data_IF_946754429604
#
_entry.id   IF_946754429604
#
_cell.length_a   1.000
_cell.length_b   1.000
_cell.length_c   1.000
_cell.angle_alpha   90.00
_cell.angle_beta   90.00
_cell.angle_gamma   90.00
#
_symmetry.space_group_name_H-M   'P 1'
#
loop_
_entity.id
_entity.type
_entity.pdbx_description
1 polymer ?
#
# COMPACT_ATOMS: atom_id res chain seq x y z
N UNK A 1 -40.98 41.08 11.81
CA UNK A 1 -40.71 39.41 12.43
C UNK A 1 -41.00 38.87 11.55
N UNK A 2 -40.42 38.03 10.69
CA UNK A 2 -40.39 36.49 9.95
C UNK A 2 -38.95 36.35 9.92
N UNK A 3 -38.17 35.36 10.33
CA UNK A 3 -36.78 35.13 10.46
C UNK A 3 -36.95 34.03 9.33
N UNK A 4 -36.22 34.42 8.42
CA UNK A 4 -35.20 33.03 7.55
C UNK A 4 -34.04 33.60 6.96
N UNK A 5 -33.14 32.92 8.14
CA UNK A 5 -31.99 33.10 8.28
C UNK A 5 -31.36 32.45 6.43
N UNK A 6 -30.57 32.86 6.10
CA UNK A 6 -29.60 32.59 4.73
C UNK A 6 -29.85 31.11 4.70
N UNK A 7 -30.33 30.03 4.07
CA UNK A 7 -29.81 28.70 4.06
C UNK A 7 -28.55 28.55 2.66
N UNK A 8 -27.53 28.82 2.73
CA UNK A 8 -26.60 28.25 2.31
C UNK A 8 -26.92 26.49 2.05
N UNK A 9 -27.11 26.20 1.36
CA UNK A 9 -26.82 24.73 1.44
C UNK A 9 -25.66 24.36 0.75
N UNK A 10 -24.66 24.50 1.56
CA UNK A 10 -23.48 23.75 0.79
C UNK A 10 -23.79 22.40 1.08
N UNK A 11 -23.75 21.65 -0.48
CA UNK A 11 -23.84 20.79 -0.89
C UNK A 11 -22.34 20.24 -0.87
N UNK A 12 -21.88 19.61 0.79
CA UNK A 12 -20.75 19.13 0.74
C UNK A 12 -20.82 17.81 0.51
N UNK A 13 -20.51 17.63 -1.08
CA UNK A 13 -20.14 16.63 -1.68
C UNK A 13 -19.65 15.46 -0.46
N UNK A 14 -20.02 14.71 -0.78
CA UNK A 14 -19.54 13.05 0.23
C UNK A 14 -18.14 13.11 -0.74
N UNK A 15 -17.30 13.15 -0.03
CA UNK A 15 -15.75 13.08 0.03
C UNK A 15 -15.32 11.36 0.35
N UNK A 16 -15.45 10.64 -0.29
CA UNK A 16 -14.91 8.98 0.24
C UNK A 16 -13.08 9.24 0.25
N UNK A 17 -12.74 9.77 1.50
CA UNK A 17 -11.22 9.20 1.65
C UNK A 17 -11.01 7.61 1.86
N UNK A 18 -10.16 6.89 1.07
CA UNK A 18 -9.46 6.01 1.35
C UNK A 18 -8.53 6.12 2.23
N UNK A 19 -7.66 5.31 3.27
CA UNK A 19 -6.82 5.27 4.07
C UNK A 19 -5.93 4.37 4.35
N UNK A 20 -4.89 4.36 4.21
CA UNK A 20 -3.40 3.15 3.78
C UNK A 20 -2.51 3.49 4.91
N UNK A 21 -2.58 2.65 5.95
CA UNK A 21 -1.67 2.96 6.99
C UNK A 21 -0.61 1.33 7.02
N UNK A 22 0.98 2.26 6.81
CA UNK A 22 2.10 1.47 7.66
C UNK A 22 2.96 1.85 8.35
N UNK A 23 3.84 0.57 8.87
CA UNK A 23 4.87 1.21 9.59
C UNK A 23 5.64 2.42 9.57
N UNK A 24 5.91 3.29 10.06
CA UNK A 24 6.77 4.59 9.61
C UNK A 24 7.87 3.86 9.56
N UNK A 25 8.83 2.95 9.93
CA UNK A 25 9.95 2.60 9.69
C UNK A 25 10.18 1.05 9.85
N UNK A 26 11.06 0.21 9.29
CA UNK A 26 11.33 -1.28 9.70
C UNK A 26 12.82 -1.43 9.57
N UNK A 27 13.49 -1.52 10.41
CA UNK A 27 14.82 -2.02 10.38
C UNK A 27 14.89 -3.51 10.66
N UNK A 28 15.89 -4.12 9.81
CA UNK A 28 16.26 -5.19 9.77
C UNK A 28 17.54 -5.56 9.75
N UNK A 29 18.56 -6.75 9.98
CA UNK A 29 19.78 -7.07 9.75
C UNK A 29 19.53 -7.90 8.09
N UNK A 30 21.21 -7.34 7.67
CA UNK A 30 21.28 -8.17 6.51
C UNK A 30 21.52 -9.70 6.43
N UNK A 31 20.52 -10.50 5.60
CA UNK A 31 20.17 -11.66 5.23
C UNK A 31 19.07 -12.37 6.08
N UNK A 32 18.06 -11.06 6.54
CA UNK A 32 17.07 -11.50 7.13
C UNK A 32 16.22 -11.25 6.59
N UNK A 33 14.65 -11.82 6.37
CA UNK A 33 13.35 -11.89 6.09
C UNK A 33 13.22 -10.14 6.75
N UNK A 34 12.16 -9.33 5.32
CA UNK A 34 11.57 -7.96 5.62
C UNK A 34 10.13 -8.62 5.54
N UNK A 35 9.62 -8.04 6.54
CA UNK A 35 7.72 -7.69 6.16
C UNK A 35 7.42 -6.56 6.96
N UNK A 36 6.26 -6.32 5.60
CA UNK A 36 5.77 -4.62 5.75
C UNK A 36 4.59 -5.10 5.68
N UNK A 37 3.51 -4.23 6.32
CA UNK A 37 1.87 -4.55 6.18
C UNK A 37 1.58 -3.46 5.70
N UNK A 38 0.13 -3.07 5.03
CA UNK A 38 -0.61 -2.05 5.00
C UNK A 38 -2.26 -2.67 4.92
N UNK A 39 -2.62 -1.52 6.14
CA UNK A 39 -4.02 -1.70 6.62
C UNK A 39 -4.47 -0.91 5.92
N UNK A 40 -5.92 -1.12 4.89
CA UNK A 40 -6.54 -0.23 4.00
C UNK A 40 -8.11 -0.44 4.65
N UNK A 41 -8.43 1.02 3.63
CA UNK A 41 -10.13 1.04 4.08
C UNK A 41 -10.60 0.27 3.06
N UNK A 42 -10.05 0.30 1.98
CA UNK A 42 -11.04 -0.34 0.82
C UNK A 42 -11.08 -1.72 0.70
N UNK A 43 -12.12 -2.03 -0.22
CA UNK A 43 -12.20 -3.82 -0.69
C UNK A 43 -10.77 -4.35 -0.87
N UNK A 44 -10.10 -5.39 -0.25
CA UNK A 44 -9.02 -5.93 -1.20
C UNK A 44 -9.23 -6.97 -2.30
N UNK A 45 -10.52 -7.49 -2.29
CA UNK A 45 -11.32 -7.94 -2.90
C UNK A 45 -11.77 -7.30 -4.47
N UNK A 46 -12.00 -5.94 -4.19
CA UNK A 46 -12.17 -5.10 -5.18
C UNK A 46 -11.46 -4.20 -6.02
N UNK A 47 -10.10 -4.50 -5.42
CA UNK A 47 -9.34 -3.29 -6.03
C UNK A 47 -7.86 -4.18 -5.80
N UNK A 48 -6.52 -3.49 -6.50
CA UNK A 48 -5.37 -4.45 -6.51
C UNK A 48 -4.75 -2.68 -5.30
N UNK A 49 -3.78 -3.60 -4.74
CA UNK A 49 -2.78 -2.94 -4.34
C UNK A 49 -1.31 -3.34 -4.82
N UNK A 50 -0.87 -2.11 -4.85
CA UNK A 50 0.56 -1.93 -5.52
C UNK A 50 1.36 -1.67 -4.59
N UNK A 51 2.58 -2.26 -4.54
CA UNK A 51 3.64 -2.39 -4.04
C UNK A 51 4.82 -1.49 -4.88
N UNK A 52 5.51 -0.58 -4.22
CA UNK A 52 6.28 0.25 -5.13
C UNK A 52 7.86 0.76 -3.55
N UNK A 53 9.03 0.83 -4.94
CA UNK A 53 9.80 0.80 -3.85
C UNK A 53 10.93 2.03 -4.12
N UNK A 54 11.48 2.63 -3.03
CA UNK A 54 12.26 4.04 -3.82
C UNK A 54 13.47 3.88 -3.31
N UNK A 55 14.97 3.59 -3.70
CA UNK A 55 16.36 3.48 -3.16
C UNK A 55 16.45 4.77 -3.18
N UNK A 56 17.26 5.45 -2.12
CA UNK A 56 18.00 7.09 -2.11
C UNK A 56 18.56 7.02 -3.44
N UNK A 57 18.14 7.98 -3.96
CA UNK A 57 18.86 8.93 -5.20
C UNK A 57 18.66 8.00 -6.84
N UNK A 58 17.15 7.06 -6.28
CA UNK A 58 16.54 6.50 -7.52
C UNK A 58 15.54 7.29 -7.61
N UNK A 59 14.42 6.95 -8.92
CA UNK A 59 13.09 7.33 -8.99
C UNK A 59 12.48 5.90 -8.51
N UNK A 60 10.91 6.17 -8.45
CA UNK A 60 10.02 4.83 -7.87
C UNK A 60 10.44 3.66 -8.62
N UNK A 61 10.45 2.41 -8.40
CA UNK A 61 10.30 0.88 -8.61
C UNK A 61 9.37 0.02 -8.45
N UNK A 62 8.42 0.15 -9.52
CA UNK A 62 7.25 -0.98 -9.18
C UNK A 62 7.74 -1.85 -9.08
N UNK A 63 7.19 -3.19 -7.81
CA UNK A 63 7.71 -4.09 -7.89
C UNK A 63 6.49 -5.12 -7.82
N UNK A 64 5.15 -4.62 -7.50
CA UNK A 64 4.34 -5.91 -7.97
C UNK A 64 2.80 -5.26 -7.30
N UNK A 65 1.51 -6.25 -7.78
CA UNK A 65 0.23 -5.85 -7.10
C UNK A 65 -0.46 -7.27 -6.53
N UNK A 66 -1.28 -6.99 -5.82
CA UNK A 66 -2.12 -8.08 -5.43
C UNK A 66 -3.51 -7.85 -5.30
N UNK A 67 -4.53 -8.47 -6.01
CA UNK A 67 -5.78 -8.35 -5.41
C UNK A 67 -6.51 -9.82 -4.64
N UNK A 68 -7.16 -9.51 -3.83
CA UNK A 68 -7.53 -11.08 -3.13
C UNK A 68 -8.37 -11.47 -4.38
N UNK A 69 -7.97 -12.60 -4.15
CA UNK A 69 -9.14 -13.81 -4.95
C UNK A 69 -8.01 -13.40 -6.73
N UNK A 70 -7.10 -13.42 -6.91
CA UNK A 70 -6.51 -12.87 -8.02
C UNK A 70 -4.95 -13.49 -7.73
N UNK A 71 -3.86 -14.23 -8.97
CA UNK A 71 -2.63 -14.48 -8.76
C UNK A 71 -2.12 -13.08 -8.67
N UNK A 72 -1.19 -12.84 -7.56
CA UNK A 72 -0.02 -11.16 -7.53
C UNK A 72 1.10 -11.14 -8.66
N UNK A 73 0.75 -9.68 -9.55
CA UNK A 73 1.15 -10.06 -10.75
C UNK A 73 3.30 -9.27 -10.14
N UNK A 74 3.82 -9.31 -10.89
CA UNK A 74 5.33 -8.77 -10.32
C UNK A 74 6.17 -7.97 -11.45
N UNK A 75 6.93 -7.56 -11.17
CA UNK A 75 8.05 -7.03 -11.58
C UNK A 75 8.84 -8.05 -11.83
N UNK A 76 9.32 -8.65 -13.25
CA UNK A 76 10.32 -9.72 -13.62
C UNK A 76 11.30 -9.83 -12.86
N UNK A 77 12.61 -8.49 -12.60
CA UNK A 77 13.57 -8.25 -12.17
C UNK A 77 13.16 -8.61 -10.34
N UNK A 78 12.35 -8.28 -10.24
CA UNK A 78 12.04 -8.72 -8.39
C UNK A 78 10.92 -9.86 -7.81
N UNK A 79 10.50 -10.33 -8.89
CA UNK A 79 9.95 -11.17 -8.67
C UNK A 79 10.52 -12.21 -7.71
N UNK A 80 12.03 -12.85 -7.62
CA UNK A 80 12.48 -13.64 -6.85
C UNK A 80 12.96 -12.90 -5.33
N UNK A 81 12.81 -11.77 -5.37
CA UNK A 81 13.69 -10.94 -3.98
C UNK A 81 12.41 -10.74 -3.12
N UNK A 82 10.75 -10.47 -3.98
CA UNK A 82 9.45 -9.98 -2.85
C UNK A 82 8.92 -11.34 -3.33
N UNK A 83 7.67 -11.49 -2.36
CA UNK A 83 6.41 -11.82 -2.46
C UNK A 83 5.03 -11.09 -2.00
N UNK A 84 3.75 -10.97 -2.74
CA UNK A 84 2.91 -10.31 -2.29
C UNK A 84 1.46 -10.90 -1.81
N UNK A 85 1.16 -10.18 -0.72
CA UNK A 85 -0.42 -11.48 -0.07
C UNK A 85 -1.28 -10.35 0.12
N UNK A 86 -2.36 -10.60 0.33
CA UNK A 86 -3.78 -9.55 0.89
C UNK A 86 -4.54 -10.67 1.52
N UNK A 87 -5.15 -10.15 2.67
CA UNK A 87 -6.18 -10.59 3.95
C UNK A 87 -7.03 -9.91 3.50
N UNK A 88 -7.59 -10.71 3.19
CA UNK A 88 -9.64 -9.27 2.73
C UNK A 88 -10.32 -9.89 4.28
N UNK A 89 -9.98 -10.50 5.17
CA UNK A 89 -10.17 -10.68 6.44
C UNK A 89 -10.36 -9.67 7.28
N UNK A 90 -8.90 -9.02 7.50
CA UNK A 90 -8.11 -8.22 7.99
C UNK A 90 -7.59 -7.02 7.39
N UNK A 91 -8.64 -6.78 6.01
CA UNK A 91 -7.97 -6.22 4.78
C UNK A 91 -6.64 -5.35 4.94
N UNK A 92 -5.44 -6.29 5.15
CA UNK A 92 -4.51 -6.48 5.09
C UNK A 92 -3.59 -6.80 4.02
N UNK A 93 -2.97 -5.49 3.26
CA UNK A 93 -1.92 -6.10 2.59
C UNK A 93 -0.31 -6.28 2.65
N UNK A 94 0.59 -7.10 2.63
CA UNK A 94 1.87 -7.24 2.87
C UNK A 94 2.68 -7.95 1.96
N UNK A 95 4.27 -6.95 1.83
CA UNK A 95 5.49 -7.41 1.28
C UNK A 95 5.82 -7.75 2.16
N UNK A 96 6.46 -8.97 1.54
CA UNK A 96 7.65 -10.13 2.18
C UNK A 96 8.65 -10.03 1.01
N UNK A 97 10.22 -9.50 1.28
CA UNK A 97 11.17 -9.31 0.95
C UNK A 97 12.08 -10.62 1.32
N UNK A 98 12.95 -11.53 0.75
CA UNK A 98 13.47 -12.41 1.39
C UNK A 98 15.10 -12.07 1.19
N UNK A 99 15.87 -12.49 2.19
CA UNK A 99 17.25 -12.26 1.94
C UNK A 99 17.70 -10.24 2.03
N UNK A 100 17.09 -9.81 2.55
CA UNK A 100 16.86 -8.30 2.23
C UNK A 100 18.92 -7.99 2.63
N UNK A 101 19.47 -7.08 1.67
CA UNK A 101 20.60 -6.51 1.74
C UNK A 101 20.51 -5.45 1.84
N UNK A 102 21.91 -4.60 2.03
CA UNK A 102 21.38 -2.88 2.15
C UNK A 102 21.19 -2.35 1.01
N UNK A 103 21.57 -2.97 -0.15
CA UNK A 103 21.03 -2.39 -1.57
C UNK A 103 19.63 -2.15 -1.57
N UNK A 104 18.75 -2.89 -0.71
CA UNK A 104 17.45 -3.02 -0.65
C UNK A 104 16.89 -1.86 0.15
N UNK A 105 17.77 -0.96 0.68
CA UNK A 105 17.12 -0.16 2.08
C UNK A 105 16.43 1.17 0.36
N UNK A 106 15.26 1.19 0.82
CA UNK A 106 14.50 2.29 0.24
C UNK A 106 12.84 2.37 1.15
N UNK A 107 12.33 3.66 0.72
CA UNK A 107 11.35 3.77 1.06
C UNK A 107 10.04 2.79 0.13
N UNK A 108 9.25 2.35 1.13
CA UNK A 108 8.00 1.65 0.52
C UNK A 108 6.34 2.17 0.41
N UNK A 109 6.01 2.11 -0.70
CA UNK A 109 4.95 2.34 -0.20
C UNK A 109 3.80 1.41 -0.90
N UNK A 110 3.12 1.33 -0.35
CA UNK A 110 1.76 0.73 -0.35
C UNK A 110 0.75 1.38 -1.37
N UNK A 111 0.38 1.39 -2.35
CA UNK A 111 -0.65 2.00 -3.03
C UNK A 111 -1.97 1.55 -3.58
N UNK A 112 -3.44 2.08 -3.40
CA UNK A 112 -4.39 1.50 -4.57
C UNK A 112 -4.80 1.74 -5.74
N UNK A 113 -4.55 0.99 -6.78
CA UNK A 113 -5.55 1.32 -7.70
C UNK A 113 -6.16 2.16 -8.04
#
# INVERSE_FOLDING_TARGET
MFSAALLLLLAAGCVKCEQLTQPASVTVQPGRPLTITCQVSYSLSGYWTHWIRQPAGKGLEWIGAHRAGYSPVYKASLQNKFSISSDSSSNTATLNGVNVQPEDTAVYYCARE
#
